data_IF_704082268009
#
_entry.id   IF_704082268009
#
_cell.length_a   1.000
_cell.length_b   1.000
_cell.length_c   1.000
_cell.angle_alpha   90.00
_cell.angle_beta   90.00
_cell.angle_gamma   90.00
#
_symmetry.space_group_name_H-M   'P 1'
#
loop_
_entity.id
_entity.type
_entity.pdbx_description
1 polymer ?
#
# COMPACT_ATOMS: atom_id res chain seq x y z
N UNK A 1 26.38 8.22 -1.00
CA UNK A 1 26.70 9.44 -1.44
C UNK A 1 27.24 10.21 -2.65
N UNK A 2 26.45 9.88 -4.07
CA UNK A 2 27.06 10.06 -5.25
C UNK A 2 26.78 11.27 -4.94
N UNK A 3 28.09 12.49 -5.10
CA UNK A 3 28.26 14.36 -5.78
C UNK A 3 27.44 14.65 -7.11
N UNK A 4 26.44 13.84 -7.34
CA UNK A 4 26.11 14.43 -8.80
C UNK A 4 25.63 16.38 -8.81
N UNK A 5 26.50 16.63 -9.25
CA UNK A 5 26.91 18.16 -9.15
C UNK A 5 25.36 18.40 -10.13
N UNK A 6 24.10 17.73 -9.92
CA UNK A 6 23.01 19.07 -10.59
C UNK A 6 22.78 19.82 -9.69
N UNK A 7 23.46 20.78 -10.20
CA UNK A 7 23.23 22.54 -8.93
C UNK A 7 21.95 23.23 -9.31
N UNK A 8 20.90 22.55 -10.21
CA UNK A 8 19.86 23.10 -10.49
C UNK A 8 18.99 22.76 -9.34
N UNK A 9 18.54 24.25 -8.97
CA UNK A 9 17.32 24.19 -7.86
C UNK A 9 16.09 23.33 -7.99
N UNK A 10 15.67 22.67 -6.89
CA UNK A 10 14.40 21.18 -7.20
C UNK A 10 13.19 22.42 -7.40
N UNK A 11 12.58 21.98 -8.39
CA UNK A 11 11.16 23.30 -8.29
C UNK A 11 10.20 22.26 -7.60
N UNK A 12 10.16 22.26 -6.03
CA UNK A 12 9.10 22.51 -5.51
C UNK A 12 7.51 22.69 -5.33
N UNK A 13 7.90 23.58 -5.81
CA UNK A 13 6.50 24.83 -6.28
C UNK A 13 5.52 24.43 -7.83
N UNK A 14 6.29 22.92 -8.32
CA UNK A 14 5.13 22.32 -9.07
C UNK A 14 4.26 21.32 -8.66
N UNK A 15 4.64 20.94 -7.26
CA UNK A 15 4.02 19.69 -6.38
C UNK A 15 4.25 18.77 -6.54
N UNK A 16 5.04 18.32 -5.57
CA UNK A 16 5.32 16.71 -5.24
C UNK A 16 4.34 15.81 -4.32
N UNK A 17 4.20 14.55 -4.52
CA UNK A 17 3.11 14.29 -4.16
C UNK A 17 3.63 12.88 -3.42
N UNK A 18 3.76 12.56 -1.71
CA UNK A 18 4.73 11.29 -1.63
C UNK A 18 2.90 10.07 -1.61
N UNK A 19 3.09 9.16 -2.42
CA UNK A 19 2.31 8.04 -2.33
C UNK A 19 2.00 6.79 -1.61
N UNK A 20 3.24 7.26 -0.26
CA UNK A 20 2.51 6.41 0.67
C UNK A 20 4.11 6.17 1.90
N UNK A 21 3.16 6.57 3.14
CA UNK A 21 4.14 7.49 4.01
C UNK A 21 3.75 6.58 5.20
N UNK A 22 4.30 6.66 6.55
CA UNK A 22 4.09 6.18 7.84
C UNK A 22 3.75 7.65 9.05
N UNK A 23 3.64 8.61 8.64
CA UNK A 23 4.61 9.38 9.79
C UNK A 23 3.32 9.60 11.00
N UNK A 24 2.52 8.97 10.64
CA UNK A 24 1.32 8.53 12.38
C UNK A 24 2.48 7.73 12.94
N UNK A 25 3.22 6.97 12.83
CA UNK A 25 4.61 6.54 13.86
C UNK A 25 5.03 6.72 14.18
N UNK A 26 5.29 8.26 13.94
CA UNK A 26 6.04 9.44 14.98
C UNK A 26 4.98 10.37 15.18
N UNK A 27 4.28 10.35 16.45
CA UNK A 27 3.12 11.72 16.51
C UNK A 27 3.66 12.82 16.58
N UNK A 28 4.63 13.11 17.04
CA UNK A 28 5.85 14.36 17.50
C UNK A 28 5.97 15.12 16.36
N UNK A 29 6.56 14.51 15.23
CA UNK A 29 6.80 15.32 13.76
C UNK A 29 5.24 15.60 13.49
N UNK A 30 4.12 14.97 13.70
CA UNK A 30 2.71 15.62 12.81
C UNK A 30 2.93 17.09 12.48
N UNK A 31 3.01 18.17 13.28
CA UNK A 31 3.07 19.31 12.98
C UNK A 31 3.84 20.24 12.74
N UNK A 32 4.97 19.01 11.53
CA UNK A 32 5.76 19.55 10.86
C UNK A 32 5.50 19.63 9.73
N UNK A 33 4.38 19.28 8.89
CA UNK A 33 3.58 18.33 8.06
C UNK A 33 2.98 19.71 7.42
N UNK A 34 2.54 20.59 8.07
CA UNK A 34 2.06 22.06 7.68
C UNK A 34 3.29 23.24 7.18
N UNK A 35 5.06 22.79 6.98
CA UNK A 35 5.85 23.77 6.70
C UNK A 35 6.86 22.70 5.85
N UNK A 36 6.59 21.51 5.12
CA UNK A 36 7.13 20.30 4.82
C UNK A 36 7.18 21.02 2.86
N UNK A 37 8.00 20.44 2.61
CA UNK A 37 7.89 20.74 1.02
C UNK A 37 7.06 20.14 -0.24
N UNK A 38 7.01 18.73 0.24
CA UNK A 38 6.21 17.72 -0.38
C UNK A 38 4.69 18.26 -0.24
N UNK A 39 3.74 18.48 -1.29
CA UNK A 39 2.25 18.82 -1.14
C UNK A 39 1.74 18.06 -0.49
N UNK A 40 1.06 16.81 -0.86
CA UNK A 40 0.61 16.03 -0.40
C UNK A 40 1.38 14.75 0.19
N UNK A 41 0.59 13.89 1.61
CA UNK A 41 1.24 12.89 2.06
C UNK A 41 0.00 11.88 2.05
N UNK A 42 0.51 10.57 1.14
CA UNK A 42 -0.67 9.35 1.65
C UNK A 42 -0.19 8.84 2.81
N UNK A 43 -1.23 8.69 3.65
CA UNK A 43 -0.48 8.06 4.98
C UNK A 43 -1.35 7.02 5.51
N UNK A 44 -0.73 5.81 5.69
CA UNK A 44 -0.76 4.94 5.99
C UNK A 44 -1.49 4.18 7.32
N UNK A 45 -2.77 3.77 6.90
CA UNK A 45 -2.97 3.12 8.96
C UNK A 45 -3.06 1.41 8.49
N UNK A 46 -1.88 0.83 9.32
CA UNK A 46 -1.11 -0.26 9.45
C UNK A 46 -1.78 -1.53 10.24
N UNK A 47 -2.25 -1.08 11.29
CA UNK A 47 -2.35 -1.87 12.91
C UNK A 47 -3.60 -1.08 13.36
N UNK A 48 -4.08 -1.51 14.50
CA UNK A 48 -5.19 -1.28 15.57
C UNK A 48 -4.31 0.71 16.02
N UNK A 49 -3.68 -0.02 16.05
CA UNK A 49 -2.84 1.42 17.10
C UNK A 49 -2.80 2.71 16.15
N UNK A 50 -2.54 2.69 15.07
CA UNK A 50 -2.63 3.68 13.59
C UNK A 50 -3.57 4.14 13.25
N UNK A 51 -4.81 3.48 13.58
CA UNK A 51 -6.11 3.79 12.40
C UNK A 51 -6.59 4.90 12.85
N UNK A 52 -6.76 5.28 14.36
CA UNK A 52 -7.62 6.66 15.23
C UNK A 52 -6.46 7.85 14.33
N UNK A 53 -5.13 7.31 14.85
CA UNK A 53 -4.34 8.74 14.53
C UNK A 53 -4.13 8.91 13.09
N UNK A 54 -4.32 7.91 12.18
CA UNK A 54 -4.53 8.60 10.87
C UNK A 54 -6.02 9.37 10.59
N UNK A 55 -6.87 8.96 11.03
CA UNK A 55 -8.22 9.46 11.66
C UNK A 55 -8.36 11.06 11.96
N UNK A 56 -7.04 11.25 12.91
CA UNK A 56 -6.94 12.49 13.37
C UNK A 56 -6.33 13.48 12.40
N UNK A 57 -5.01 12.88 12.04
CA UNK A 57 -4.04 13.29 11.22
C UNK A 57 -5.32 14.34 9.80
N UNK A 58 -6.43 13.42 9.32
CA UNK A 58 -6.82 13.28 8.19
C UNK A 58 -7.83 14.81 8.46
N UNK A 59 -8.07 14.68 9.72
CA UNK A 59 -9.64 15.86 10.31
C UNK A 59 -8.37 16.87 10.41
N UNK A 60 -7.37 17.41 10.46
CA UNK A 60 -6.79 18.38 10.72
C UNK A 60 -6.21 18.65 9.18
N UNK A 61 -5.27 18.06 8.65
CA UNK A 61 -4.63 18.08 7.32
C UNK A 61 -5.43 17.28 5.92
N UNK A 62 -6.50 16.75 6.01
CA UNK A 62 -6.91 15.92 4.52
C UNK A 62 -7.45 16.50 3.61
N UNK A 63 -7.50 16.29 3.03
CA UNK A 63 -7.86 17.54 1.41
C UNK A 63 -9.40 16.95 1.58
N UNK A 64 -9.99 17.80 0.86
CA UNK A 64 -11.10 18.48 0.77
C UNK A 64 -12.21 18.31 -1.03
N UNK A 65 -10.97 18.05 -1.69
CA UNK A 65 -11.98 18.46 -2.94
C UNK A 65 -10.83 17.25 -3.85
N UNK A 66 -12.06 16.89 -4.99
CA UNK A 66 -10.91 15.69 -6.20
C UNK A 66 -10.11 16.97 -7.15
N UNK A 67 -10.73 18.25 -6.84
CA UNK A 67 -9.90 19.33 -7.75
C UNK A 67 -8.41 20.07 -7.01
N UNK A 68 -7.44 19.18 -7.44
CA UNK A 68 -6.02 19.80 -6.83
C UNK A 68 -6.03 20.93 -6.71
N UNK A 69 -6.54 22.20 -7.72
CA UNK A 69 -6.48 23.38 -8.08
C UNK A 69 -7.28 24.00 -6.32
N UNK A 70 -8.01 23.38 -6.01
CA UNK A 70 -8.81 23.65 -4.65
C UNK A 70 -8.59 23.55 -3.22
N UNK A 71 -7.16 22.80 -3.33
CA UNK A 71 -6.60 22.36 -2.17
C UNK A 71 -5.95 23.32 -1.42
N UNK A 72 -6.48 23.73 -0.47
CA UNK A 72 -5.64 24.80 0.66
C UNK A 72 -4.47 24.53 1.08
N UNK A 73 -3.94 25.45 1.45
CA UNK A 73 -2.65 25.55 2.01
C UNK A 73 -2.22 23.98 3.17
N UNK A 74 -3.00 23.63 4.15
CA UNK A 74 -3.25 22.76 5.27
C UNK A 74 -3.50 21.30 4.03
N UNK A 75 -4.47 21.43 3.36
CA UNK A 75 -4.82 20.68 2.47
C UNK A 75 -3.79 19.21 1.55
N UNK A 76 -3.32 18.50 2.92
CA UNK A 76 -2.23 18.38 2.81
C UNK A 76 -2.22 16.38 2.95
N UNK A 77 -3.11 15.75 3.19
CA UNK A 77 -3.61 14.29 3.77
C UNK A 77 -3.98 13.80 3.00
N UNK A 78 -4.02 12.63 2.46
CA UNK A 78 -4.79 11.70 2.11
C UNK A 78 -4.53 10.18 3.12
N UNK A 79 -5.63 10.19 3.81
CA UNK A 79 -5.77 8.57 5.03
C UNK A 79 -5.40 7.80 3.72
N UNK A 80 -5.00 6.56 4.27
CA UNK A 80 -5.31 5.84 3.69
C UNK A 80 -5.60 4.09 5.34
N UNK A 81 -6.44 3.46 4.91
CA UNK A 81 -6.76 2.70 5.93
C UNK A 81 -6.94 1.02 5.39
N UNK A 82 -5.98 0.30 6.43
CA UNK A 82 -5.85 -0.97 5.93
C UNK A 82 -5.12 -1.69 6.88
N UNK A 83 -5.25 -3.38 7.14
CA UNK A 83 -4.53 -4.07 7.92
C UNK A 83 -3.38 -4.57 6.95
N UNK A 84 -1.89 -4.75 7.34
CA UNK A 84 -0.84 -4.63 7.00
C UNK A 84 -0.59 -5.94 7.15
N UNK A 85 -0.17 -7.52 6.13
CA UNK A 85 0.24 -8.94 6.18
C UNK A 85 1.16 -8.75 7.95
N UNK A 86 1.50 -7.86 8.04
CA UNK A 86 2.89 -8.62 9.14
C UNK A 86 1.97 -8.77 10.82
N UNK A 87 0.72 -8.20 10.62
CA UNK A 87 -0.27 -8.41 11.44
C UNK A 87 -1.62 -9.44 11.74
N UNK A 88 -1.17 -9.75 10.06
CA UNK A 88 -2.51 -10.36 9.79
C UNK A 88 -2.63 -11.87 10.46
N UNK A 89 -1.78 -12.04 11.21
CA UNK A 89 -2.12 -12.90 12.37
C UNK A 89 -2.60 -12.28 13.37
N UNK A 90 -3.42 -11.09 13.44
CA UNK A 90 -4.04 -10.87 15.19
C UNK A 90 -5.40 -10.68 14.50
N UNK A 91 -5.42 -11.40 12.86
CA UNK A 91 -7.16 -11.33 12.54
C UNK A 91 -7.26 -13.29 12.32
N UNK A 92 -9.21 -12.73 12.73
CA UNK A 92 -9.15 -14.75 12.33
C UNK A 92 -10.57 -14.31 11.59
N UNK A 93 -10.58 -15.16 10.61
CA UNK A 93 -12.11 -15.50 9.85
C UNK A 93 -13.31 -16.82 10.21
N UNK A 94 -14.64 -16.52 10.76
CA UNK A 94 -15.27 -17.60 11.15
C UNK A 94 -15.49 -18.31 10.33
N UNK A 95 -14.99 -19.73 9.85
CA UNK A 95 -15.98 -20.68 8.76
C UNK A 95 -17.16 -20.33 8.32
N UNK A 96 -17.96 -20.23 8.98
CA UNK A 96 -19.40 -19.55 8.55
C UNK A 96 -19.47 -18.12 7.80
N UNK A 97 -17.99 -17.86 7.73
CA UNK A 97 -18.18 -16.31 6.51
C UNK A 97 -17.40 -17.09 5.09
N UNK A 98 -16.71 -17.95 4.86
CA UNK A 98 -16.26 -19.31 3.94
C UNK A 98 -17.35 -19.36 2.70
N UNK A 99 -18.45 -19.45 3.76
CA UNK A 99 -19.40 -20.33 2.14
C UNK A 99 -20.61 -18.72 2.14
N UNK A 100 -19.93 -17.94 2.28
CA UNK A 100 -21.00 -16.52 1.70
C UNK A 100 -21.11 -16.00 0.39
N UNK A 101 -21.80 -16.87 -0.37
CA UNK A 101 -22.14 -15.96 -2.01
C UNK A 101 -22.41 -14.65 -1.46
N UNK A 102 -22.38 -14.36 -2.91
CA UNK A 102 -22.45 -12.76 -3.46
C UNK A 102 -23.61 -12.39 -2.86
N UNK A 103 -23.29 -11.37 -1.78
CA UNK A 103 -24.75 -10.24 -0.79
C UNK A 103 -25.18 -10.78 -0.04
N UNK A 104 -24.81 -9.92 0.99
CA UNK A 104 -25.37 -10.29 2.71
C UNK A 104 -25.09 -9.08 3.00
N UNK A 105 -26.25 -8.77 3.29
CA UNK A 105 -27.10 -7.79 4.45
C UNK A 105 -27.19 -8.16 5.83
N UNK A 106 -26.03 -7.52 7.11
CA UNK A 106 -26.27 -7.32 8.01
C UNK A 106 -26.18 -8.81 9.18
N UNK A 107 -24.97 -9.44 8.63
CA UNK A 107 -24.71 -10.38 9.68
C UNK A 107 -23.90 -10.13 10.94
N UNK A 108 -24.60 -10.52 12.02
CA UNK A 108 -24.74 -9.81 13.24
C UNK A 108 -23.08 -9.87 14.01
N UNK A 109 -22.34 -8.81 13.76
CA UNK A 109 -20.58 -8.86 13.86
C UNK A 109 -20.41 -9.43 15.05
N UNK A 110 -19.59 -10.80 14.92
CA UNK A 110 -18.81 -10.55 16.11
C UNK A 110 -17.97 -9.43 16.85
N UNK A 111 -17.87 -9.62 18.24
CA UNK A 111 -17.32 -8.73 18.38
C UNK A 111 -16.32 -9.64 19.87
N UNK A 112 -16.46 -10.40 19.74
CA UNK A 112 -15.39 -11.70 20.75
C UNK A 112 -13.91 -11.79 20.16
N UNK A 113 -12.85 -11.18 21.30
CA UNK A 113 -11.66 -12.15 21.10
C UNK A 113 -11.26 -12.96 21.38
N UNK A 114 -10.63 -13.90 20.74
CA UNK A 114 -10.36 -15.40 21.03
C UNK A 114 -9.01 -15.32 21.85
N UNK A 115 -9.15 -16.45 23.15
CA UNK A 115 -8.64 -16.21 24.57
C UNK A 115 -8.06 -17.25 24.66
N UNK A 116 -6.88 -17.88 25.98
CA UNK A 116 -6.91 -19.28 26.31
C UNK A 116 -6.65 -20.28 25.00
N UNK A 117 -7.23 -21.56 24.87
CA UNK A 117 -7.46 -22.35 23.81
C UNK A 117 -7.39 -21.86 22.56
N UNK A 118 -8.79 -21.02 22.62
CA UNK A 118 -8.99 -20.57 21.26
C UNK A 118 -8.13 -20.06 20.71
N UNK A 119 -7.13 -18.83 21.01
CA UNK A 119 -6.11 -18.15 20.53
C UNK A 119 -4.72 -19.29 20.42
N UNK A 120 -4.22 -20.26 21.31
CA UNK A 120 -3.73 -20.86 20.62
C UNK A 120 -3.57 -21.79 19.10
N UNK A 121 -5.26 -21.92 19.28
CA UNK A 121 -5.59 -23.21 17.87
C UNK A 121 -5.48 -21.64 16.58
N UNK A 122 -6.31 -20.84 16.82
CA UNK A 122 -5.98 -19.85 16.18
C UNK A 122 -4.45 -19.97 15.56
N UNK A 123 -3.72 -19.57 16.30
CA UNK A 123 -2.04 -19.37 16.39
C UNK A 123 -1.82 -20.54 15.34
N UNK A 124 -2.01 -21.64 15.90
CA UNK A 124 -1.37 -22.96 15.30
C UNK A 124 -1.34 -23.38 13.58
N UNK A 125 -3.10 -22.68 13.43
CA UNK A 125 -3.61 -22.45 12.23
C UNK A 125 -2.75 -21.50 11.41
N UNK A 126 -2.71 -20.46 11.85
CA UNK A 126 -2.47 -19.16 11.12
C UNK A 126 -0.58 -19.34 10.58
N UNK A 127 0.14 -19.35 11.46
CA UNK A 127 1.55 -19.69 11.85
C UNK A 127 2.73 -20.74 11.08
N UNK A 128 3.34 -20.28 10.23
CA UNK A 128 4.55 -21.35 9.84
C UNK A 128 5.51 -21.14 10.23
N UNK A 129 6.72 -21.92 11.14
CA UNK A 129 6.52 -23.40 10.27
C UNK A 129 5.43 -24.20 11.52
N UNK A 130 4.59 -24.91 10.77
CA UNK A 130 3.39 -25.62 11.43
C UNK A 130 3.67 -26.52 11.95
N UNK A 131 3.53 -26.55 13.54
CA UNK A 131 3.96 -27.47 14.44
C UNK A 131 2.14 -28.29 15.09
N UNK A 132 2.32 -29.51 14.29
CA UNK A 132 0.97 -30.11 14.93
C UNK A 132 0.98 -30.54 16.97
N UNK A 133 2.34 -30.95 17.38
CA UNK A 133 2.30 -31.01 18.44
C UNK A 133 2.86 -29.65 19.19
N UNK A 134 2.40 -28.72 20.01
CA UNK A 134 3.31 -28.00 20.75
C UNK A 134 3.99 -28.05 21.46
N UNK A 135 5.25 -27.65 21.52
CA UNK A 135 5.87 -27.30 22.97
C UNK A 135 5.30 -26.83 24.12
N UNK A 136 6.01 -26.61 25.21
CA UNK A 136 5.75 -25.53 26.20
C UNK A 136 6.05 -23.89 25.69
N UNK A 137 7.55 -24.42 24.98
CA UNK A 137 7.37 -22.82 24.53
C UNK A 137 6.99 -22.64 23.48
N UNK A 138 6.78 -23.34 22.68
CA UNK A 138 5.46 -22.53 21.96
C UNK A 138 4.01 -22.08 22.39
N UNK A 139 3.43 -22.96 23.40
CA UNK A 139 2.62 -22.35 23.62
C UNK A 139 2.22 -21.35 24.52
N UNK A 140 3.29 -20.83 25.01
CA UNK A 140 4.17 -19.38 26.14
C UNK A 140 3.98 -18.59 24.86
N UNK A 141 4.75 -18.37 23.32
CA UNK A 141 4.82 -17.89 22.88
C UNK A 141 3.29 -17.41 22.16
N UNK A 142 2.69 -18.26 21.82
CA UNK A 142 1.09 -17.94 21.41
C UNK A 142 0.31 -17.24 22.39
N UNK A 143 0.36 -17.78 23.36
CA UNK A 143 -0.12 -16.84 24.44
C UNK A 143 0.16 -15.48 25.16
N UNK A 144 1.91 -15.12 24.59
CA UNK A 144 2.11 -13.38 24.61
C UNK A 144 1.55 -12.65 23.31
N UNK A 145 1.51 -13.55 22.06
CA UNK A 145 1.14 -12.62 21.10
C UNK A 145 -0.45 -11.95 21.21
N UNK A 146 -0.90 -11.10 20.62
CA UNK A 146 -2.11 -10.19 20.61
C UNK A 146 -3.73 -11.22 20.81
N UNK A 147 -4.68 -10.83 21.26
CA UNK A 147 -5.58 -11.56 21.34
C UNK A 147 -6.25 -11.52 19.87
N UNK A 148 -6.25 -12.45 19.25
CA UNK A 148 -7.30 -12.39 17.86
C UNK A 148 -8.14 -11.89 17.57
N UNK A 149 -8.58 -10.91 16.90
CA UNK A 149 -9.75 -10.13 16.75
C UNK A 149 -10.45 -10.89 15.06
N UNK A 150 -11.94 -10.88 15.27
CA UNK A 150 -12.83 -10.69 13.69
C UNK A 150 -12.72 -10.47 13.01
N UNK A 151 -12.03 -10.06 12.02
CA UNK A 151 -11.81 -9.45 10.71
C UNK A 151 -12.80 -8.47 9.96
N UNK A 152 -14.28 -9.49 10.32
CA UNK A 152 -15.55 -8.71 9.81
C UNK A 152 -15.49 -7.21 10.81
N UNK A 153 -15.59 -7.49 11.82
CA UNK A 153 -15.06 -5.82 12.68
C UNK A 153 -14.51 -4.90 12.22
N UNK A 154 -13.39 -5.74 11.77
CA UNK A 154 -12.42 -4.53 10.84
C UNK A 154 -12.77 -3.91 9.65
N UNK A 155 -13.64 -4.85 9.33
CA UNK A 155 -13.85 -4.28 8.03
C UNK A 155 -14.83 -3.10 7.67
N UNK A 156 -15.86 -3.88 9.13
CA UNK A 156 -16.81 -2.97 9.31
C UNK A 156 -16.23 -1.43 9.57
N UNK A 157 -15.47 -1.54 10.47
CA UNK A 157 -14.64 -0.30 10.97
C UNK A 157 -14.61 0.91 9.52
N UNK A 158 -13.74 0.23 9.00
CA UNK A 158 -12.57 0.42 8.07
C UNK A 158 -13.84 0.95 7.12
N UNK A 159 -14.90 0.58 6.76
CA UNK A 159 -16.14 1.07 5.67
C UNK A 159 -16.92 2.48 6.62
N UNK A 160 -16.78 2.77 7.85
CA UNK A 160 -16.73 4.07 8.36
C UNK A 160 -16.29 4.81 8.37
N UNK A 161 -14.16 4.62 8.36
CA UNK A 161 -13.53 5.64 7.62
C UNK A 161 -13.63 6.16 6.64
N UNK A 162 -13.98 4.98 5.60
CA UNK A 162 -13.66 5.42 4.32
C UNK A 162 -14.68 5.92 3.93
N UNK A 163 -16.49 5.90 4.69
CA UNK A 163 -17.40 6.61 4.78
C UNK A 163 -17.26 8.40 4.62
N UNK A 164 -16.89 8.62 5.78
CA UNK A 164 -16.15 9.64 6.41
C UNK A 164 -15.04 10.22 5.48
N UNK A 165 -14.24 9.99 5.22
CA UNK A 165 -13.02 10.50 4.09
C UNK A 165 -13.26 10.35 2.78
N UNK A 166 -13.79 10.57 2.13
CA UNK A 166 -14.46 10.24 0.70
C UNK A 166 -13.25 10.27 -0.18
N UNK A 167 -12.06 10.91 0.04
CA UNK A 167 -10.75 10.78 -0.87
C UNK A 167 -10.02 9.54 -0.32
N UNK A 168 -9.89 8.86 0.80
CA UNK A 168 -9.38 8.05 1.59
C UNK A 168 -9.11 7.25 0.49
N UNK A 169 -7.89 6.45 0.95
CA UNK A 169 -7.37 5.05 0.03
C UNK A 169 -7.66 3.68 1.43
N UNK A 170 -7.82 2.79 0.35
CA UNK A 170 -7.44 1.43 0.77
C UNK A 170 -6.05 0.93 0.69
N UNK A 171 -5.55 0.89 2.08
CA UNK A 171 -3.57 0.68 2.41
C UNK A 171 -3.69 0.90 3.66
N UNK A 172 -2.10 0.14 4.65
CA UNK A 172 -1.55 -0.61 3.52
C UNK A 172 -1.93 -1.74 3.69
N UNK A 173 -2.22 -2.63 2.54
CA UNK A 173 -2.39 -4.14 2.64
C UNK A 173 -1.51 -5.17 1.41
N UNK A 174 -1.42 -6.66 1.82
CA UNK A 174 -0.79 -6.98 0.71
C UNK A 174 -0.41 -7.84 1.60
N UNK A 175 0.74 -8.82 0.91
CA UNK A 175 1.60 -10.21 1.12
C UNK A 175 3.27 -9.74 1.71
N UNK A 176 3.24 -10.20 2.69
CA UNK A 176 4.86 -10.64 2.69
C UNK A 176 5.04 -11.98 3.20
N UNK A 177 6.30 -12.65 2.21
CA UNK A 177 6.66 -14.07 2.76
C UNK A 177 7.69 -13.84 3.28
N UNK A 178 8.49 -12.93 4.19
CA UNK A 178 9.76 -12.76 4.70
C UNK A 178 9.57 -12.66 5.85
N UNK A 179 7.89 -11.57 6.70
CA UNK A 179 7.95 -10.97 7.73
C UNK A 179 8.16 -11.91 8.84
N UNK A 180 8.96 -11.84 10.06
CA UNK A 180 8.83 -12.76 11.54
C UNK A 180 7.99 -12.25 11.98
N UNK A 181 7.17 -12.59 13.30
CA UNK A 181 6.58 -11.58 13.94
C UNK A 181 7.54 -11.53 15.48
N UNK A 182 7.63 -10.13 15.27
CA UNK A 182 8.02 -9.73 16.84
C UNK A 182 7.64 -10.62 18.28
N UNK A 183 8.61 -11.09 18.97
CA UNK A 183 8.07 -11.08 20.19
C UNK A 183 7.54 -10.10 21.26
N UNK A 184 6.87 -10.73 21.90
CA UNK A 184 6.24 -9.71 23.16
C UNK A 184 7.14 -8.76 23.61
N UNK A 185 6.70 -7.73 23.96
CA UNK A 185 7.03 -6.68 25.20
C UNK A 185 7.61 -7.73 26.60
N UNK A 186 8.82 -8.01 26.60
CA UNK A 186 9.07 -8.39 28.44
C UNK A 186 8.77 -7.24 29.14
N UNK A 187 8.04 -7.47 30.69
CA UNK A 187 8.23 -6.19 31.41
C UNK A 187 9.34 -5.74 31.91
N UNK A 188 10.81 -6.33 31.51
CA UNK A 188 12.02 -5.78 32.30
C UNK A 188 12.32 -5.05 31.23
N UNK A 189 11.93 -5.14 29.81
CA UNK A 189 12.33 -4.29 28.03
C UNK A 189 11.40 -3.18 28.37
N UNK A 190 10.16 -3.55 28.62
CA UNK A 190 9.20 -1.94 28.20
C UNK A 190 9.65 -0.86 28.48
N UNK A 191 10.89 -0.66 29.29
CA UNK A 191 10.76 0.81 29.87
C UNK A 191 12.21 0.96 28.81
N UNK A 192 12.82 0.08 28.11
CA UNK A 192 13.35 0.56 26.73
C UNK A 192 12.74 0.80 25.47
N UNK A 193 11.48 1.22 25.61
CA UNK A 193 10.93 1.43 24.54
C UNK A 193 11.08 3.15 24.00
N UNK A 194 10.86 3.29 22.82
CA UNK A 194 11.25 4.81 22.50
C UNK A 194 9.41 5.42 22.69
N UNK A 195 9.60 5.93 23.48
CA UNK A 195 7.79 6.54 23.80
C UNK A 195 7.43 7.64 22.84
N UNK A 196 8.42 7.84 21.80
CA UNK A 196 8.47 8.64 20.51
C UNK A 196 7.58 7.83 19.67
N UNK A 197 7.53 6.59 19.29
CA UNK A 197 7.16 5.81 18.43
C UNK A 197 5.70 5.34 19.07
N UNK A 198 4.71 5.13 17.66
CA UNK A 198 3.65 4.56 18.29
C UNK A 198 3.47 3.25 17.84
N UNK A 199 3.02 2.93 19.59
CA UNK A 199 3.25 1.24 19.66
C UNK A 199 2.71 0.37 18.50
N UNK A 200 3.24 -0.78 18.49
CA UNK A 200 2.28 -2.12 17.75
C UNK A 200 3.25 -2.06 16.17
N UNK A 201 4.85 -1.63 16.26
CA UNK A 201 5.57 -1.86 15.10
C UNK A 201 6.69 -2.79 15.71
N UNK A 202 7.22 -2.86 14.92
CA UNK A 202 9.03 -4.07 15.48
C UNK A 202 9.47 -3.40 16.45
N UNK A 203 9.66 -2.61 16.30
CA UNK A 203 9.87 -1.29 17.97
C UNK A 203 11.85 -1.93 18.23
N UNK A 204 12.53 -2.39 17.36
CA UNK A 204 13.80 -3.35 17.52
C UNK A 204 13.61 -4.72 18.25
N UNK A 205 12.39 -5.16 18.30
CA UNK A 205 12.17 -6.53 19.32
C UNK A 205 12.78 -7.52 18.20
N UNK A 206 13.28 -8.61 19.25
CA UNK A 206 13.78 -10.06 18.45
C UNK A 206 12.36 -10.68 18.21
N UNK A 207 12.89 -11.39 16.83
CA UNK A 207 11.68 -12.27 16.12
C UNK A 207 11.65 -13.38 16.16
N UNK A 208 10.44 -13.80 16.48
CA UNK A 208 10.07 -15.29 16.54
C UNK A 208 10.79 -16.11 15.70
N UNK A 209 10.36 -17.54 15.84
CA UNK A 209 10.82 -18.49 14.99
C UNK A 209 9.22 -18.25 13.63
N UNK A 210 8.50 -17.71 13.80
CA UNK A 210 6.84 -17.53 13.14
C UNK A 210 6.92 -16.53 12.01
N UNK A 211 6.23 -16.92 11.33
CA UNK A 211 5.75 -16.02 10.00
C UNK A 211 4.12 -16.23 9.86
N UNK A 212 3.29 -15.55 9.48
CA UNK A 212 2.00 -15.72 9.01
C UNK A 212 1.88 -16.81 7.62
N UNK A 213 0.81 -17.58 8.04
CA UNK A 213 1.14 -18.69 7.03
C UNK A 213 0.35 -17.90 5.35
N UNK A 214 1.18 -18.01 4.41
CA UNK A 214 0.63 -17.70 3.13
C UNK A 214 -1.15 -17.47 3.01
N UNK A 215 -1.42 -18.53 2.97
CA UNK A 215 -3.10 -18.73 2.86
C UNK A 215 -3.75 -17.47 3.64
N UNK A 216 -3.61 -17.41 4.96
CA UNK A 216 -4.54 -16.24 5.52
C UNK A 216 -3.95 -15.07 5.16
N UNK A 217 -2.76 -14.75 4.72
CA UNK A 217 -2.67 -13.60 4.32
C UNK A 217 -3.59 -13.22 3.41
N UNK A 218 -3.12 -14.12 2.35
CA UNK A 218 -3.89 -14.04 1.32
C UNK A 218 -5.76 -13.73 0.88
N UNK A 219 -6.45 -14.76 2.09
CA UNK A 219 -7.35 -13.94 2.91
C UNK A 219 -8.14 -12.79 2.80
N UNK A 220 -6.95 -12.50 4.25
CA UNK A 220 -7.76 -11.13 4.66
C UNK A 220 -7.14 -10.18 3.69
N UNK A 221 -5.95 -10.07 2.88
CA UNK A 221 -5.89 -9.16 1.38
C UNK A 221 -6.98 -9.16 0.80
N UNK A 222 -7.48 -10.17 -0.07
CA UNK A 222 -9.21 -10.42 -0.76
C UNK A 222 -9.93 -9.82 -0.34
N UNK A 223 -9.97 -9.97 1.25
CA UNK A 223 -11.52 -8.80 2.10
C UNK A 223 -11.12 -7.71 1.50
N UNK A 224 -10.09 -7.41 1.82
CA UNK A 224 -9.72 -5.67 2.00
C UNK A 224 -10.02 -5.34 0.31
N UNK A 225 -8.94 -5.93 -0.60
CA UNK A 225 -9.43 -5.62 -2.18
C UNK A 225 -11.35 -5.62 -2.37
N UNK A 226 -11.68 -6.27 -1.92
CA UNK A 226 -13.29 -6.26 -2.43
C UNK A 226 -14.02 -5.38 -2.09
N UNK A 227 -13.28 -5.07 -0.27
CA UNK A 227 -13.61 -3.29 0.35
C UNK A 227 -13.46 -2.33 -0.41
N UNK A 228 -12.58 -2.32 -0.72
CA UNK A 228 -11.89 -1.27 -1.80
C UNK A 228 -13.17 -1.19 -3.73
N UNK A 229 -12.80 -2.21 -3.61
CA UNK A 229 -13.57 -2.30 -5.07
C UNK A 229 -15.35 -1.67 -4.87
N UNK A 230 -15.92 -2.61 -3.67
CA UNK A 230 -17.49 -2.25 -3.41
C UNK A 230 -17.35 -0.45 -2.97
N UNK A 231 -16.77 -0.16 -2.69
CA UNK A 231 -16.26 1.53 -2.23
C UNK A 231 -15.92 2.40 -3.58
N UNK A 232 -15.37 1.56 -4.68
CA UNK A 232 -14.49 2.16 -5.73
C UNK A 232 -13.29 2.94 -5.13
N UNK A 233 -12.10 2.63 -4.23
CA UNK A 233 -11.22 3.00 -3.46
C UNK A 233 -10.04 2.52 -4.60
N UNK A 234 -9.05 3.44 -4.77
CA UNK A 234 -7.52 2.82 -4.78
C UNK A 234 -7.03 2.38 -4.04
N UNK A 235 -5.96 1.29 -3.93
CA UNK A 235 -5.62 0.71 -2.94
C UNK A 235 -3.56 1.01 -3.16
N UNK A 236 -3.10 0.99 -2.19
CA UNK A 236 -1.51 0.85 -1.54
C UNK A 236 -1.16 -0.62 -1.28
N UNK A 237 -0.22 -1.25 -2.03
CA UNK A 237 -0.38 -2.45 -2.08
C UNK A 237 1.07 -3.10 -1.70
N UNK A 238 1.11 -3.88 -0.12
CA UNK A 238 2.41 -3.82 0.62
C UNK A 238 2.63 -5.56 -0.37
N UNK A 239 4.08 -5.78 -1.09
CA UNK A 239 3.94 -6.74 -1.72
C UNK A 239 5.81 -7.64 -1.85
N UNK A 240 6.31 -8.32 -0.34
CA UNK A 240 7.49 -8.51 -0.32
C UNK A 240 7.47 -9.72 -0.56
N UNK A 241 8.69 -10.52 -1.19
CA UNK A 241 9.12 -11.82 -1.84
C UNK A 241 8.31 -12.74 -2.11
N UNK A 242 6.63 -12.37 -2.19
CA UNK A 242 5.67 -12.57 -2.68
C UNK A 242 4.71 -12.03 -4.25
N UNK A 243 5.75 -11.64 -5.09
CA UNK A 243 5.31 -10.59 -6.39
C UNK A 243 4.63 -11.84 -7.01
N UNK A 244 4.78 -13.35 -7.11
CA UNK A 244 3.59 -14.09 -8.31
C UNK A 244 2.37 -14.16 -7.32
N UNK A 245 2.62 -14.77 -6.10
CA UNK A 245 1.38 -14.44 -5.52
C UNK A 245 0.37 -13.54 -4.94
N UNK A 246 1.18 -12.16 -5.46
CA UNK A 246 0.31 -11.21 -5.52
C UNK A 246 -0.55 -10.85 -6.64
N UNK A 247 -0.12 -11.23 -7.56
CA UNK A 247 -0.11 -11.17 -9.27
C UNK A 247 -1.38 -12.29 -9.51
N UNK A 248 -1.35 -13.12 -8.69
CA UNK A 248 -2.09 -14.02 -8.93
C UNK A 248 -3.41 -13.94 -8.38
N UNK A 249 -3.36 -13.32 -7.10
CA UNK A 249 -4.43 -12.50 -6.22
C UNK A 249 -5.24 -11.61 -6.86
N UNK A 250 -4.60 -10.78 -7.48
CA UNK A 250 -5.53 -9.89 -8.37
C UNK A 250 -6.03 -10.00 -9.72
N UNK A 251 -5.47 -11.17 -9.97
CA UNK A 251 -6.20 -11.82 -11.39
C UNK A 251 -6.88 -12.72 -11.29
N UNK A 252 -7.05 -13.30 -9.77
CA UNK A 252 -8.19 -13.98 -9.07
C UNK A 252 -9.84 -12.94 -9.45
N UNK A 253 -9.23 -11.58 -8.94
CA UNK A 253 -10.19 -10.83 -8.99
C UNK A 253 -11.15 -9.92 -10.01
N UNK A 254 -10.26 -10.27 -11.09
CA UNK A 254 -10.85 -9.65 -12.50
C UNK A 254 -10.94 -10.88 -13.61
N UNK A 255 -11.11 -11.92 -12.97
CA UNK A 255 -11.12 -13.05 -13.92
C UNK A 255 -12.59 -12.96 -14.46
N UNK A 256 -12.71 -12.68 -15.97
CA UNK A 256 -14.07 -12.82 -16.38
C UNK A 256 -14.52 -11.42 -16.73
N UNK A 257 -13.40 -10.45 -16.44
CA UNK A 257 -13.63 -9.01 -16.57
C UNK A 257 -12.51 -8.51 -17.47
N UNK A 258 -11.70 -8.91 -17.95
CA UNK A 258 -10.07 -8.22 -18.79
C UNK A 258 -10.94 -7.76 -20.12
N UNK A 259 -10.62 -6.87 -20.00
CA UNK A 259 -10.29 -5.83 -21.00
C UNK A 259 -10.13 -6.61 -22.32
N UNK A 260 -11.21 -6.17 -23.51
CA UNK A 260 -10.69 -6.89 -25.29
C UNK A 260 -9.60 -5.60 -25.78
N UNK A 261 -8.42 -6.88 -25.61
CA UNK A 261 -7.59 -6.31 -26.61
C UNK A 261 -7.56 -6.64 -28.21
N UNK A 262 -8.16 -5.83 -28.81
CA UNK A 262 -8.34 -5.82 -30.06
C UNK A 262 -7.20 -5.98 -31.45
N UNK A 263 -7.04 -7.36 -32.01
CA UNK A 263 -5.90 -7.78 -32.56
C UNK A 263 -5.17 -6.66 -33.67
N UNK A 264 -3.63 -7.14 -33.61
CA UNK A 264 -2.92 -6.15 -34.90
C UNK A 264 -4.08 -6.00 -36.01
N UNK A 265 -4.37 -7.11 -36.63
CA UNK A 265 -5.32 -7.21 -37.73
C UNK A 265 -6.39 -6.39 -37.92
N UNK A 266 -7.52 -6.12 -36.63
CA UNK A 266 -8.51 -5.66 -36.74
C UNK A 266 -8.33 -4.10 -36.39
N UNK A 267 -7.41 -3.42 -35.30
CA UNK A 267 -6.67 -2.14 -35.52
C UNK A 267 -6.49 -1.48 -37.15
N UNK A 268 -5.87 -2.42 -37.58
CA UNK A 268 -5.69 -2.11 -38.90
C UNK A 268 -6.64 -2.11 -39.94
N UNK A 269 -7.90 -2.90 -39.72
CA UNK A 269 -9.12 -2.63 -40.49
C UNK A 269 -9.36 -1.81 -39.79
N UNK A 270 -9.98 -1.19 -38.65
CA UNK A 270 -10.62 -0.32 -38.01
C UNK A 270 -9.60 1.13 -38.37
N UNK A 271 -8.86 1.08 -38.84
CA UNK A 271 -8.14 2.45 -38.96
C UNK A 271 -7.01 3.32 -37.96
N UNK A 272 -6.94 2.77 -36.92
CA UNK A 272 -6.53 2.94 -36.08
C UNK A 272 -5.02 2.86 -36.24
N UNK A 273 -4.17 3.74 -36.93
CA UNK A 273 -2.62 3.08 -37.30
C UNK A 273 -2.04 4.01 -36.19
N UNK A 274 -2.58 5.28 -35.47
CA UNK A 274 -1.83 6.19 -34.72
C UNK A 274 -2.20 6.36 -33.43
N UNK A 275 -2.26 5.30 -32.35
CA UNK A 275 -3.08 6.18 -31.48
C UNK A 275 -2.69 5.48 -30.43
N UNK A 276 -1.42 5.74 -29.43
CA UNK A 276 -1.15 5.20 -28.02
C UNK A 276 -2.05 4.39 -27.56
N UNK A 277 -2.66 3.19 -26.83
CA UNK A 277 -3.88 3.04 -26.51
C UNK A 277 -4.34 3.79 -25.42
N UNK A 278 -4.75 5.22 -25.42
CA UNK A 278 -5.70 5.29 -24.51
C UNK A 278 -6.88 4.70 -24.47
N UNK A 279 -6.74 4.58 -22.71
CA UNK A 279 -7.56 3.64 -22.35
C UNK A 279 -9.31 4.66 -22.32
N UNK A 280 -9.75 4.57 -23.19
CA UNK A 280 -10.70 4.91 -23.12
C UNK A 280 -12.12 3.82 -23.48
N UNK A 281 -12.51 3.40 -21.94
CA UNK A 281 -13.75 2.48 -21.69
C UNK A 281 -14.73 3.77 -21.60
N UNK A 282 -15.59 3.33 -22.17
CA UNK A 282 -17.31 3.82 -22.27
C UNK A 282 -17.41 2.99 -20.65
N UNK A 283 -17.42 3.92 -19.56
CA UNK A 283 -17.83 3.24 -18.24
C UNK A 283 -19.61 3.19 -18.45
N UNK A 284 -19.89 1.77 -18.35
CA UNK A 284 -21.42 1.11 -18.01
C UNK A 284 -21.28 1.43 -16.90
N UNK A 285 -21.55 2.54 -16.41
CA UNK A 285 -21.66 2.61 -14.61
C UNK A 285 -22.56 2.11 -13.59
N UNK A 286 -23.65 0.64 -14.25
CA UNK A 286 -24.34 -0.15 -13.85
C UNK A 286 -24.33 -1.26 -12.94
N UNK A 287 -23.07 -2.08 -12.79
CA UNK A 287 -22.82 -3.17 -12.46
C UNK A 287 -21.32 -2.86 -11.18
N UNK A 288 -21.60 -3.28 -9.65
CA UNK A 288 -19.98 -3.19 -8.82
C UNK A 288 -18.94 -4.30 -9.84
N UNK A 289 -17.65 -3.35 -10.14
CA UNK A 289 -16.34 -4.39 -10.63
C UNK A 289 -16.30 -5.20 -9.14
N UNK A 290 -15.49 -6.58 -9.24
CA UNK A 290 -15.22 -7.09 -8.28
C UNK A 290 -13.65 -6.88 -8.21
N UNK A 291 -13.14 -6.01 -8.19
CA UNK A 291 -11.59 -5.67 -8.38
C UNK A 291 -11.52 -3.96 -8.19
N UNK A 292 -10.75 -3.29 -7.70
CA UNK A 292 -10.61 -2.02 -6.82
C UNK A 292 -10.41 -1.32 -8.39
N UNK A 293 -10.41 -0.16 -8.48
CA UNK A 293 -10.23 0.78 -9.90
C UNK A 293 -8.86 0.96 -10.39
N UNK A 294 -8.24 0.85 -9.16
CA UNK A 294 -6.66 1.46 -9.27
C UNK A 294 -6.06 0.64 -8.09
N UNK A 295 -4.49 0.22 -8.28
CA UNK A 295 -3.69 -0.10 -7.60
C UNK A 295 -2.61 0.60 -7.82
N UNK A 296 -2.19 1.11 -6.65
CA UNK A 296 -0.73 0.98 -6.61
C UNK A 296 0.23 -0.18 -5.63
N UNK A 297 1.11 -0.60 -6.71
CA UNK A 297 2.51 -1.63 -5.60
C UNK A 297 3.50 -0.67 -5.14
N UNK A 298 3.38 -0.51 -4.10
CA UNK A 298 3.87 0.45 -3.03
C UNK A 298 5.42 -0.31 -2.82
N UNK A 299 6.35 0.36 -2.90
CA UNK A 299 7.94 0.50 -3.00
C UNK A 299 8.34 -1.06 -3.76
N UNK A 300 7.85 -0.93 -4.84
CA UNK A 300 7.85 -2.28 -5.79
C UNK A 300 9.19 -2.48 -5.67
N UNK A 301 9.40 -3.79 -5.09
CA UNK A 301 10.82 -4.69 -5.05
C UNK A 301 11.24 -6.04 -5.73
N UNK A 302 9.94 -5.98 -7.05
CA UNK A 302 10.35 -7.38 -7.94
C UNK A 302 11.04 -6.33 -9.05
N UNK A 303 12.11 -7.80 -9.72
CA UNK A 303 12.59 -7.24 -11.00
C UNK A 303 11.63 -6.59 -12.12
N UNK A 304 12.29 -6.69 -13.25
CA UNK A 304 11.57 -5.79 -14.34
C UNK A 304 10.78 -6.98 -15.39
N UNK A 305 11.52 -8.20 -15.29
CA UNK A 305 10.99 -9.11 -15.64
C UNK A 305 9.42 -9.92 -14.88
N UNK A 306 9.08 -9.59 -13.88
CA UNK A 306 8.36 -9.81 -12.84
C UNK A 306 7.30 -8.57 -13.68
N UNK A 307 7.88 -7.22 -13.39
CA UNK A 307 7.07 -6.52 -13.72
C UNK A 307 6.25 -5.99 -14.89
N UNK A 308 6.78 -6.96 -16.04
CA UNK A 308 6.16 -6.96 -17.03
C UNK A 308 4.51 -7.65 -17.61
N UNK A 309 4.52 -8.61 -16.39
CA UNK A 309 3.08 -9.30 -16.11
C UNK A 309 2.15 -7.97 -15.52
N UNK A 310 2.28 -6.86 -15.42
CA UNK A 310 1.38 -5.62 -15.11
C UNK A 310 1.11 -5.05 -16.30
N UNK A 311 2.22 -5.52 -17.05
CA UNK A 311 1.57 -4.17 -18.33
C UNK A 311 0.83 -5.20 -19.65
N UNK A 312 0.28 -5.98 -18.95
CA UNK A 312 -0.66 -7.22 -20.05
C UNK A 312 -2.11 -5.56 -19.68
N UNK A 313 -2.30 -5.63 -21.47
CA UNK A 313 -3.56 -4.73 -21.51
C UNK A 313 -4.95 -5.16 -21.09
N UNK A 314 -5.42 -6.60 -20.85
CA UNK A 314 -6.09 -7.27 -20.10
C UNK A 314 -6.56 -6.91 -19.06
N UNK A 315 -5.44 -6.35 -18.49
CA UNK A 315 -5.85 -6.46 -17.10
C UNK A 315 -6.36 -4.64 -16.73
N UNK A 316 -8.13 -5.10 -16.40
CA UNK A 316 -8.43 -3.76 -16.56
C UNK A 316 -8.63 -2.89 -15.22
N UNK A 317 -7.96 -3.19 -14.23
CA UNK A 317 -7.39 -2.63 -13.01
C UNK A 317 -6.06 -1.16 -13.82
N UNK A 318 -6.17 -0.03 -13.28
CA UNK A 318 -4.93 1.07 -13.77
C UNK A 318 -3.74 0.52 -12.22
N UNK A 319 -3.16 -0.17 -12.85
CA UNK A 319 -1.67 -0.30 -12.42
C UNK A 319 -1.14 0.72 -11.92
N UNK A 320 -0.20 1.16 -11.09
CA UNK A 320 0.72 2.49 -10.78
C UNK A 320 1.93 1.43 -9.72
N UNK A 321 3.13 1.72 -9.63
CA UNK A 321 4.25 1.40 -9.21
C UNK A 321 4.99 2.38 -8.69
N UNK A 322 5.25 2.39 -7.24
CA UNK A 322 5.76 3.40 -6.55
C UNK A 322 6.94 3.42 -6.58
N UNK A 323 8.33 4.38 -5.86
CA UNK A 323 9.58 3.66 -5.79
C UNK A 323 10.07 4.83 -4.46
N UNK A 324 11.04 4.36 -3.19
CA UNK A 324 11.22 4.81 -2.54
C UNK A 324 13.15 5.07 -2.57
N UNK A 325 13.37 6.35 -1.98
CA UNK A 325 14.84 5.73 -1.73
C UNK A 325 15.59 5.37 -0.36
N UNK A 326 14.61 5.04 0.34
CA UNK A 326 14.44 4.38 1.62
C UNK A 326 14.53 2.72 1.32
N UNK A 327 13.68 2.45 0.33
CA UNK A 327 13.74 0.87 0.00
C UNK A 327 14.57 0.64 -0.86
N UNK A 328 14.32 1.28 -2.09
CA UNK A 328 14.39 0.79 -3.61
C UNK A 328 15.66 0.98 -4.12
N UNK A 329 16.59 2.30 -3.24
CA UNK A 329 17.54 2.60 -3.54
C UNK A 329 18.70 1.87 -3.17
N UNK A 330 19.36 0.92 -3.47
CA UNK A 330 20.37 -0.04 -3.01
C UNK A 330 21.78 0.85 -3.39
N UNK A 331 22.58 1.07 -3.39
CA UNK A 331 24.44 1.24 -3.72
C UNK A 331 25.32 0.39 -4.47
N UNK A 332 25.53 -0.32 -5.46
CA UNK A 332 26.66 -0.96 -5.88
C UNK A 332 27.80 -1.03 -5.15
N UNK A 333 28.73 -1.60 -5.57
CA UNK A 333 30.12 -1.15 -5.27
C UNK A 333 30.62 -0.15 -6.20
N UNK A 334 31.11 1.11 -5.59
CA UNK A 334 31.28 2.42 -6.31
C UNK A 334 30.51 2.99 -5.92
N UNK A 335 29.24 3.28 -5.56
CA UNK A 335 28.07 3.96 -5.07
C UNK A 335 27.20 4.32 -6.51
N UNK A 336 27.36 3.56 -7.34
CA UNK A 336 26.47 3.52 -8.76
C UNK A 336 24.99 3.65 -8.14
N UNK A 337 23.53 3.85 -8.75
CA UNK A 337 22.56 2.95 -8.92
C UNK A 337 22.68 1.58 -9.22
N UNK A 338 22.23 1.21 -8.80
CA UNK A 338 21.62 -0.81 -8.56
C UNK A 338 21.28 -0.48 -9.85
N UNK A 339 22.17 -2.00 -10.87
CA UNK A 339 21.61 -1.79 -12.31
C UNK A 339 19.65 -2.90 -12.17
N UNK A 340 19.69 -3.11 -11.19
CA UNK A 340 18.08 -4.04 -10.87
C UNK A 340 17.30 -2.70 -10.90
N UNK A 341 17.30 -1.89 -9.98
CA UNK A 341 16.29 -0.69 -10.01
C UNK A 341 16.30 0.06 -11.22
N UNK A 342 17.34 0.62 -12.10
CA UNK A 342 17.70 1.15 -13.00
C UNK A 342 16.55 0.31 -14.36
N UNK A 343 16.95 -1.11 -14.36
CA UNK A 343 16.15 -1.84 -15.79
C UNK A 343 14.87 -1.34 -15.05
N UNK A 344 14.01 -1.66 -13.74
CA UNK A 344 12.78 -1.86 -13.31
C UNK A 344 12.12 -0.75 -13.80
N UNK A 345 12.91 0.53 -13.08
CA UNK A 345 12.36 2.40 -13.52
C UNK A 345 12.11 2.27 -14.96
N UNK A 346 13.37 1.92 -16.18
CA UNK A 346 13.00 1.95 -17.45
C UNK A 346 12.25 0.74 -17.95
N UNK A 347 11.67 -0.13 -17.70
CA UNK A 347 10.89 -1.29 -17.70
C UNK A 347 9.27 -0.74 -17.34
N UNK A 348 9.34 0.27 -16.47
CA UNK A 348 8.02 1.25 -16.16
C UNK A 348 7.71 1.80 -16.73
N UNK A 349 6.15 1.97 -17.36
CA UNK A 349 5.63 3.24 -18.36
C UNK A 349 5.63 4.39 -17.52
N UNK A 350 6.17 5.22 -17.90
CA UNK A 350 6.09 6.86 -17.92
C UNK A 350 4.76 6.89 -16.64
N UNK A 351 3.52 6.70 -17.46
CA UNK A 351 2.31 7.13 -16.83
C UNK A 351 1.83 5.63 -15.11
N UNK A 352 2.61 4.76 -15.17
CA UNK A 352 2.58 4.40 -14.35
C UNK A 352 3.55 4.46 -12.99
N UNK A 353 4.43 5.19 -13.19
CA UNK A 353 5.49 5.83 -12.38
C UNK A 353 4.57 7.01 -11.05
N UNK A 354 4.79 6.23 -10.33
CA UNK A 354 4.54 7.04 -8.61
C UNK A 354 5.97 7.36 -7.91
N UNK A 355 5.82 8.32 -6.75
CA UNK A 355 7.20 8.17 -5.98
C UNK A 355 6.48 8.54 -4.53
N UNK A 356 7.37 7.79 -3.58
CA UNK A 356 6.92 7.74 -2.50
C UNK A 356 8.30 8.00 -1.30
N UNK A 357 8.13 8.43 0.07
CA UNK A 357 9.10 8.57 1.12
C UNK A 357 8.97 7.13 1.63
N UNK A 358 8.16 6.48 1.96
CA UNK A 358 7.96 5.13 2.73
C UNK A 358 8.41 5.49 4.02
N UNK A 359 9.04 6.81 4.93
CA UNK A 359 9.30 7.15 5.90
C UNK A 359 8.18 7.24 7.46
N UNK A 360 8.38 6.99 8.44
CA UNK A 360 7.99 7.06 9.32
C UNK A 360 7.67 8.34 10.68
N UNK A 361 8.27 9.30 10.17
CA UNK A 361 8.67 10.42 10.39
C UNK A 361 8.53 11.85 9.64
N UNK A 362 7.54 11.93 9.75
CA UNK A 362 7.37 13.95 9.07
C UNK A 362 8.51 15.28 8.88
N UNK A 363 9.10 15.38 8.09
CA UNK A 363 9.94 16.52 7.81
C UNK A 363 10.66 16.80 7.11
N UNK A 364 12.27 17.81 7.30
CA UNK A 364 12.90 17.59 6.63
C UNK A 364 13.62 16.48 5.44
N UNK A 365 14.09 15.65 6.50
CA UNK A 365 14.57 14.03 5.90
C UNK A 365 13.42 13.07 4.77
N UNK A 366 12.07 13.71 4.80
CA UNK A 366 11.32 12.95 4.26
C UNK A 366 11.27 13.88 2.88
N UNK A 367 11.38 14.82 3.07
CA UNK A 367 11.60 16.07 1.84
C UNK A 367 12.89 15.67 1.49
N UNK A 368 14.14 15.27 1.51
CA UNK A 368 14.97 14.90 1.22
C UNK A 368 15.08 13.70 0.13
N UNK A 369 14.04 12.83 0.98
CA UNK A 369 14.05 11.27 0.14
C UNK A 369 13.04 11.63 -0.93
N UNK A 370 12.14 12.59 -0.83
CA UNK A 370 11.37 12.89 -2.21
C UNK A 370 11.77 13.68 -3.24
N UNK A 371 12.80 14.25 -2.77
CA UNK A 371 13.54 15.13 -3.46
C UNK A 371 15.04 13.96 -4.65
N UNK A 372 15.63 13.37 -3.81
CA UNK A 372 16.40 12.17 -3.87
C UNK A 372 15.72 11.22 -5.02
N UNK A 373 14.32 10.62 -4.92
CA UNK A 373 14.05 9.36 -5.64
C UNK A 373 13.59 10.12 -7.19
N UNK A 374 12.86 11.47 -6.85
CA UNK A 374 12.60 12.11 -7.91
C UNK A 374 13.66 12.10 -8.86
N UNK A 375 15.12 12.69 -8.53
CA UNK A 375 15.89 13.26 -9.27
C UNK A 375 16.47 11.36 -9.95
N UNK A 376 16.53 10.66 -8.77
CA UNK A 376 17.13 9.41 -9.93
C UNK A 376 16.23 9.11 -10.94
N UNK A 377 15.08 9.07 -10.74
CA UNK A 377 14.09 8.48 -11.27
C UNK A 377 13.87 9.40 -13.12
N UNK A 378 13.73 11.18 -12.79
CA UNK A 378 14.07 11.81 -13.89
C UNK A 378 15.62 11.67 -15.09
N UNK A 379 16.78 11.48 -13.73
CA UNK A 379 18.52 10.83 -14.38
C UNK A 379 18.10 9.30 -15.38
N UNK A 380 17.45 8.17 -15.14
CA UNK A 380 16.97 7.42 -15.88
C UNK A 380 16.00 7.21 -16.83
N UNK A 381 14.91 8.48 -16.92
CA UNK A 381 13.76 8.44 -17.99
C UNK A 381 14.62 9.69 -18.87
N UNK A 382 16.20 9.98 -18.54
CA UNK A 382 16.19 11.18 -19.41
C UNK A 382 15.28 12.61 -19.76
N UNK A 383 14.55 12.79 -18.23
CA UNK A 383 13.44 13.85 -18.02
C UNK A 383 14.00 14.71 -17.17
N UNK A 384 14.13 16.30 -17.87
CA UNK A 384 13.97 17.59 -17.07
C UNK A 384 13.49 17.49 -16.20
N UNK A 385 13.63 18.01 -14.81
CA UNK A 385 12.67 17.66 -13.42
C UNK A 385 11.51 18.32 -13.45
N UNK A 386 11.26 19.44 -14.58
CA UNK A 386 9.81 20.44 -14.29
C UNK A 386 9.35 19.48 -15.63
N UNK A 387 9.55 18.62 -16.14
CA UNK A 387 8.48 17.62 -17.14
C UNK A 387 8.66 16.49 -15.81
N UNK A 388 9.46 15.90 -15.30
CA UNK A 388 9.42 14.84 -14.87
C UNK A 388 8.60 14.69 -13.58
N UNK A 389 8.50 15.99 -12.73
CA UNK A 389 7.67 16.44 -11.87
C UNK A 389 6.19 16.50 -12.04
N UNK A 390 5.78 17.14 -13.70
CA UNK A 390 4.45 17.01 -14.19
C UNK A 390 4.12 15.63 -14.27
N UNK A 391 4.47 14.99 -15.05
CA UNK A 391 4.48 13.45 -15.22
C UNK A 391 4.20 12.94 -13.89
N UNK A 392 4.69 12.89 -12.64
CA UNK A 392 4.72 12.01 -11.26
C UNK A 392 3.31 12.87 -10.85
N UNK A 393 2.90 14.03 -10.08
CA UNK A 393 2.19 14.75 -10.23
C UNK A 393 1.50 14.33 -11.37
N UNK A 394 0.71 14.32 -12.40
CA UNK A 394 -0.34 13.50 -13.04
C UNK A 394 -0.91 12.41 -12.57
N UNK A 395 0.47 11.75 -12.71
CA UNK A 395 0.06 9.83 -12.50
C UNK A 395 -0.56 9.82 -10.96
N UNK A 396 0.18 11.02 -10.17
CA UNK A 396 -0.67 10.59 -8.68
C UNK A 396 -2.05 10.96 -8.91
N UNK A 397 -2.22 12.09 -9.28
CA UNK A 397 -3.83 12.30 -8.87
C UNK A 397 -4.47 11.39 -10.07
N UNK A 398 -3.94 10.91 -10.94
CA UNK A 398 -4.78 9.84 -11.44
C UNK A 398 -5.12 8.63 -10.78
N UNK A 399 -3.69 8.34 -10.06
CA UNK A 399 -3.83 7.37 -9.16
C UNK A 399 -5.27 7.56 -8.00
N UNK A 400 -5.27 8.31 -7.44
CA UNK A 400 -6.19 9.06 -6.33
C UNK A 400 -7.53 9.54 -7.16
N UNK A 401 -7.86 9.54 -8.02
CA UNK A 401 -9.25 10.01 -8.67
C UNK A 401 -9.49 9.75 -9.69
N UNK A 402 -8.67 8.74 -10.80
CA UNK A 402 -9.17 8.17 -11.95
C UNK A 402 -8.83 9.55 -12.96
N UNK A 403 -8.99 9.04 -13.89
CA UNK A 403 -8.82 9.80 -15.43
C UNK A 403 -10.30 10.21 -15.55
N UNK A 404 -11.19 10.21 -15.36
CA UNK A 404 -12.67 11.23 -15.50
C UNK A 404 -12.93 12.28 -14.88
N UNK A 405 -12.12 12.82 -13.76
CA UNK A 405 -11.97 14.36 -12.91
C UNK A 405 -11.28 15.00 -12.74
N UNK A 406 -10.11 14.66 -13.95
CA UNK A 406 -9.44 15.79 -13.86
C UNK A 406 -9.96 16.99 -14.90
#
# INVERSE_FOLDING_TARGET
MVTHDDVTRFPWELGIYDSHCHPTDTMSSIPIIKSMKTRVLTVMGTRAQDQELVVSVAQEYGIKSDKAADWKENDRVVPCFGWHPWFSHQMYIRKEEDDVKEGVTAVSIDQTTLQGDEKIKHYQAVLQPHRPDLSDEDRRIYLSLPDPLPFSLFLSETRKRLEAHPFSLVGEIGLDRSFRIPEAWLPEVQDQRDEGLTPGGREGRRLTPFRVDMKHQKTIFKLQLQLAAEMGRAVSIHGVQAHGVLFETLKELYKGHENEVLSKRERKKQGQDNVDAQHGEIYTANEPKPYPPRICLHSYSGNAAHFKQYKNPNIPIDIFASFSSAINLSEEEGGAISKSFEETIKETPDQMLLVESDLHVAGHIMDQHMEDIVRNICHIKGWTLEKGIGILRDNYLRFLFGTDKQ
#
